data_IF_257392139871
#
_entry.id   IF_257392139871
#
_cell.length_a   1.000
_cell.length_b   1.000
_cell.length_c   1.000
_cell.angle_alpha   90.00
_cell.angle_beta   90.00
_cell.angle_gamma   90.00
#
_symmetry.space_group_name_H-M   'P 1'
#
loop_
_entity.id
_entity.type
_entity.pdbx_description
1 polymer ?
#
# COMPACT_ATOMS: atom_id res chain seq x y z
N UNK A 1 25.15 2.97 -6.01
CA UNK A 1 24.04 2.51 -5.10
C UNK A 1 22.65 3.00 -6.18
N UNK A 2 21.77 2.12 -7.16
CA UNK A 2 20.51 2.78 -7.34
C UNK A 2 19.87 3.14 -6.58
N UNK A 3 18.88 4.36 -7.05
CA UNK A 3 17.97 4.33 -5.94
C UNK A 3 16.89 3.44 -6.63
N UNK A 4 16.30 2.52 -6.02
CA UNK A 4 15.53 1.63 -5.93
C UNK A 4 13.98 2.37 -5.98
N UNK A 5 12.95 2.58 -7.30
CA UNK A 5 12.08 3.59 -6.73
C UNK A 5 10.53 3.02 -6.15
N UNK A 6 10.47 4.09 -5.10
CA UNK A 6 8.81 3.52 -4.35
C UNK A 6 9.89 2.59 -3.27
N UNK A 7 11.16 2.47 -2.85
CA UNK A 7 11.23 2.37 -1.40
C UNK A 7 10.01 2.55 -0.31
N UNK A 8 9.85 4.05 -0.19
CA UNK A 8 8.75 4.64 0.55
C UNK A 8 7.24 3.79 0.66
N UNK A 9 7.33 3.85 -0.58
CA UNK A 9 5.65 2.99 -0.84
C UNK A 9 5.48 1.76 -0.41
N UNK A 10 6.96 0.54 -0.56
CA UNK A 10 6.90 -0.54 -0.36
C UNK A 10 7.25 -0.54 0.93
N UNK A 11 7.64 -0.13 2.01
CA UNK A 11 7.79 0.50 3.28
C UNK A 11 6.06 0.45 4.06
N UNK A 12 5.36 1.46 3.43
CA UNK A 12 4.01 1.61 3.90
C UNK A 12 3.29 0.71 3.41
N UNK A 13 3.57 -0.22 2.53
CA UNK A 13 2.23 -1.29 2.11
C UNK A 13 2.86 -2.25 2.67
N UNK A 14 4.29 -2.71 3.49
CA UNK A 14 4.49 -3.43 4.52
C UNK A 14 3.88 -3.66 5.46
N UNK A 15 4.71 -2.49 5.95
CA UNK A 15 3.66 -2.29 7.69
C UNK A 15 2.38 -1.76 7.23
N UNK A 16 1.73 -1.84 6.50
CA UNK A 16 -0.52 -2.18 5.88
C UNK A 16 -0.26 -3.40 6.34
N UNK A 17 -0.09 -4.00 5.52
CA UNK A 17 -0.20 -5.23 5.66
C UNK A 17 -0.02 -6.41 7.01
N UNK A 18 1.10 -5.51 8.05
CA UNK A 18 1.29 -6.50 9.20
C UNK A 18 0.22 -5.86 10.17
N UNK A 19 0.01 -4.49 9.92
CA UNK A 19 -1.40 -3.80 10.72
C UNK A 19 -2.62 -4.53 10.70
N UNK A 20 -3.15 -4.76 9.18
CA UNK A 20 -4.23 -5.36 9.02
C UNK A 20 -4.42 -6.84 9.49
N UNK A 21 -3.33 -7.70 9.53
CA UNK A 21 -2.96 -8.71 10.04
C UNK A 21 -3.52 -8.97 11.06
N UNK A 22 -2.67 -7.71 12.21
CA UNK A 22 -2.90 -7.79 13.93
C UNK A 22 -4.43 -7.72 14.29
N UNK A 23 -4.86 -6.74 13.32
CA UNK A 23 -6.20 -6.05 13.72
C UNK A 23 -7.70 -7.26 13.24
N UNK A 24 -7.08 -8.57 12.72
CA UNK A 24 -8.47 -8.93 12.19
C UNK A 24 -8.72 -10.15 13.43
N UNK A 25 -8.43 -10.11 14.40
CA UNK A 25 -9.03 -10.00 15.87
C UNK A 25 -10.07 -9.16 16.85
N UNK A 26 -9.56 -7.92 16.43
CA UNK A 26 -9.86 -7.04 17.14
C UNK A 26 -11.63 -6.28 17.09
N UNK A 27 -12.03 -5.54 18.01
CA UNK A 27 -13.27 -4.93 17.93
C UNK A 27 -13.20 -4.22 17.07
N UNK A 28 -15.00 -4.33 16.46
CA UNK A 28 -14.75 -3.08 15.16
C UNK A 28 -14.80 -1.55 15.28
N UNK A 29 -14.29 -0.62 16.67
CA UNK A 29 -13.92 0.69 17.13
C UNK A 29 -12.26 0.31 16.91
N UNK A 30 -11.66 -0.24 16.87
CA UNK A 30 -10.28 -0.68 16.64
C UNK A 30 -9.86 -0.65 15.39
N UNK A 31 -10.54 -1.36 14.66
CA UNK A 31 -10.69 -1.69 13.18
C UNK A 31 -11.05 -0.82 12.04
N UNK A 32 -11.67 -0.22 12.63
CA UNK A 32 -12.10 1.15 11.69
C UNK A 32 -10.75 2.16 11.75
N UNK A 33 -10.23 2.36 13.40
CA UNK A 33 -8.94 3.37 13.62
C UNK A 33 -7.90 2.79 13.35
N UNK A 34 -7.32 1.37 13.07
CA UNK A 34 -6.63 0.97 12.10
C UNK A 34 -6.91 1.04 10.80
N UNK A 35 -8.07 0.47 10.00
CA UNK A 35 -8.17 1.00 8.74
C UNK A 35 -7.75 2.63 8.39
N UNK A 36 -8.26 3.63 8.85
CA UNK A 36 -7.63 4.97 8.87
C UNK A 36 -6.30 5.28 9.17
N UNK A 37 -5.69 4.76 10.10
CA UNK A 37 -4.36 4.80 10.05
C UNK A 37 -3.32 4.21 8.55
N UNK A 38 -3.69 3.09 7.95
CA UNK A 38 -3.28 2.23 7.18
C UNK A 38 -3.84 2.90 5.85
N UNK A 39 -4.46 3.62 5.48
CA UNK A 39 -4.88 4.57 4.35
C UNK A 39 -4.38 6.11 4.51
N UNK A 40 -3.93 6.93 5.45
CA UNK A 40 -3.95 7.91 5.94
C UNK A 40 -2.42 7.37 5.77
N UNK A 41 -1.25 6.29 6.36
CA UNK A 41 0.33 6.17 5.57
C UNK A 41 0.37 6.01 4.35
N UNK A 42 -0.79 4.87 3.30
CA UNK A 42 -0.67 5.11 1.86
C UNK A 42 -0.61 6.22 1.29
N UNK A 43 -1.47 6.88 1.74
CA UNK A 43 -2.16 8.37 0.93
C UNK A 43 -0.17 8.99 1.33
N UNK A 44 -0.04 9.19 2.44
CA UNK A 44 1.60 10.07 2.31
C UNK A 44 2.55 9.72 2.08
N UNK A 45 2.78 8.08 1.94
CA UNK A 45 3.58 7.40 0.82
C UNK A 45 3.88 8.12 -0.96
N UNK A 46 2.41 7.59 -1.35
CA UNK A 46 1.84 7.93 -2.62
C UNK A 46 2.37 9.67 -3.22
N UNK A 47 1.73 10.23 -2.21
CA UNK A 47 1.98 11.45 -1.76
C UNK A 47 3.45 12.17 -2.24
N UNK A 48 4.57 11.45 -1.30
CA UNK A 48 5.62 11.58 -1.22
C UNK A 48 6.17 10.87 -2.91
N UNK A 49 5.88 9.57 -3.12
CA UNK A 49 6.48 9.03 -4.60
C UNK A 49 5.97 10.55 -5.43
N UNK A 50 4.55 10.59 -5.36
CA UNK A 50 4.39 11.61 -6.70
C UNK A 50 5.46 12.72 -6.73
N UNK A 51 5.62 13.63 -5.47
CA UNK A 51 6.53 15.04 -4.84
C UNK A 51 7.86 14.23 -5.87
N UNK A 52 8.74 13.17 -5.57
CA UNK A 52 9.72 12.98 -6.06
C UNK A 52 9.71 12.43 -7.51
N UNK A 53 8.76 12.32 -8.23
CA UNK A 53 8.37 12.19 -10.10
C UNK A 53 8.47 10.45 -9.96
N UNK A 54 8.34 9.85 -9.13
CA UNK A 54 8.80 8.03 -9.17
C UNK A 54 7.18 7.27 -9.37
N UNK A 55 5.99 8.13 -9.46
CA UNK A 55 5.07 7.27 -9.91
C UNK A 55 4.93 6.77 -11.66
N UNK A 56 5.15 7.16 -12.17
CA UNK A 56 5.48 7.17 -13.56
C UNK A 56 6.42 5.47 -13.26
N UNK A 57 7.36 5.35 -12.56
CA UNK A 57 8.07 3.67 -12.58
C UNK A 57 7.88 3.29 -11.91
N UNK A 58 6.63 3.26 -11.21
CA UNK A 58 5.69 2.31 -10.23
C UNK A 58 4.40 2.45 -10.29
N UNK A 59 4.08 2.91 -11.24
CA UNK A 59 2.19 3.32 -11.87
C UNK A 59 1.64 1.95 -12.03
N UNK A 60 1.76 0.77 -11.61
CA UNK A 60 1.01 -0.31 -11.34
C UNK A 60 1.13 -0.73 -9.75
N UNK A 61 1.76 -0.58 -9.02
CA UNK A 61 2.09 -0.33 -7.73
C UNK A 61 1.08 0.78 -7.21
N UNK A 62 1.32 1.91 -7.77
CA UNK A 62 0.36 3.34 -7.28
C UNK A 62 -1.02 2.29 -7.35
N UNK A 63 -1.60 2.05 -8.43
CA UNK A 63 -3.03 1.51 -8.94
C UNK A 63 -3.15 0.48 -7.78
N UNK A 64 -2.68 -0.74 -8.00
CA UNK A 64 -2.57 -1.63 -6.76
C UNK A 64 -3.03 -0.73 -5.39
N UNK A 65 -2.64 0.73 -4.90
CA UNK A 65 -2.71 1.03 -3.66
C UNK A 65 -4.11 1.57 -3.20
N UNK A 66 -4.26 2.52 -4.90
CA UNK A 66 -5.35 3.10 -4.82
C UNK A 66 -6.64 2.17 -4.55
N UNK A 67 -6.65 0.80 -5.71
CA UNK A 67 -7.38 -0.53 -5.22
C UNK A 67 -7.83 -0.70 -3.67
N UNK A 68 -6.75 -0.95 -3.18
CA UNK A 68 -7.13 -0.93 -1.55
C UNK A 68 -7.44 0.10 -0.67
N UNK A 69 -7.09 0.80 -1.01
CA UNK A 69 -7.45 2.43 -0.36
C UNK A 69 -8.97 2.29 -0.64
N UNK A 70 -9.66 2.06 -1.62
CA UNK A 70 -11.01 1.77 -1.80
C UNK A 70 -11.75 0.19 -1.21
N UNK A 71 -10.86 -0.54 -1.31
CA UNK A 71 -11.48 -1.80 -0.60
C UNK A 71 -11.34 -1.26 1.24
N UNK A 72 -10.66 -0.85 1.62
CA UNK A 72 -10.11 0.06 3.24
C UNK A 72 -12.00 0.91 3.22
N UNK A 73 -11.95 1.91 2.37
CA UNK A 73 -13.06 2.69 2.40
C UNK A 73 -14.44 1.88 2.83
N UNK A 74 -14.32 0.60 1.78
CA UNK A 74 -15.78 -0.02 1.50
C UNK A 74 -15.66 -0.91 2.90
N UNK A 75 -14.87 -1.00 3.75
CA UNK A 75 -14.31 -2.23 4.63
C UNK A 75 -13.97 -3.27 4.40
N UNK A 76 -13.90 -3.75 3.30
CA UNK A 76 -13.14 -4.87 2.50
C UNK A 76 -11.70 -5.47 3.26
N UNK A 77 -11.41 -5.85 4.35
CA UNK A 77 -10.38 -5.95 4.58
C UNK A 77 -9.62 -6.93 3.59
N UNK A 78 -10.15 -8.41 3.15
CA UNK A 78 -9.55 -9.33 3.09
C UNK A 78 -9.07 -8.90 1.12
N UNK A 79 -9.85 -8.05 0.60
CA UNK A 79 -9.79 -7.58 -0.56
C UNK A 79 -8.52 -6.39 -0.80
N UNK A 80 -8.85 -5.64 0.15
CA UNK A 80 -7.08 -4.58 0.82
C UNK A 80 -6.48 -5.56 0.54
N UNK A 81 -6.38 -6.18 1.18
CA UNK A 81 -5.01 -7.66 1.35
C UNK A 81 -4.22 -8.07 0.76
N UNK A 82 -5.43 -8.45 -0.35
CA UNK A 82 -5.10 -8.56 -1.87
C UNK A 82 -4.37 -8.01 -2.40
N UNK A 83 -5.13 -6.93 -2.69
CA UNK A 83 -4.22 -5.40 -3.60
C UNK A 83 -3.29 -4.76 -2.86
N UNK A 84 -3.32 -4.87 -1.45
CA UNK A 84 -1.83 -4.56 -1.29
C UNK A 84 -0.71 -5.47 -0.98
N UNK A 85 -0.88 -7.12 -1.12
CA UNK A 85 0.23 -7.85 -1.78
C UNK A 85 0.56 -7.37 -3.04
N UNK A 86 -0.60 -7.41 -3.71
CA UNK A 86 -0.34 -7.51 -5.67
C UNK A 86 1.03 -6.32 -5.28
N UNK A 87 0.57 -5.14 -4.96
CA UNK A 87 1.00 -3.39 -4.67
C UNK A 87 2.63 -4.21 -4.55
N UNK A 88 2.69 -4.99 -3.33
CA UNK A 88 4.09 -5.24 -2.92
C UNK A 88 4.70 -5.84 -3.94
N UNK A 89 4.08 -7.19 -4.56
CA UNK A 89 4.93 -8.11 -5.85
C UNK A 89 5.22 -6.75 -6.72
N UNK A 90 4.52 -5.76 -7.31
CA UNK A 90 5.01 -4.91 -8.23
C UNK A 90 5.93 -3.98 -7.78
N UNK A 91 6.31 -4.03 -6.41
CA UNK A 91 7.16 -3.26 -6.02
C UNK A 91 8.51 -3.78 -5.90
N UNK A 92 8.51 -5.34 -5.99
CA UNK A 92 9.62 -6.24 -5.02
C UNK A 92 10.09 -7.05 -6.74
N UNK A 93 9.34 -6.95 -7.44
CA UNK A 93 9.69 -7.43 -8.96
C UNK A 93 10.41 -5.87 -9.55
N UNK A 94 11.73 -6.13 -10.06
CA UNK A 94 12.35 -5.16 -10.58
C UNK A 94 11.64 -5.71 -12.04
N UNK A 95 11.20 -4.40 -12.88
CA UNK A 95 11.04 -4.07 -14.10
C UNK A 95 12.31 -5.04 -14.84
N UNK A 96 11.85 -6.27 -15.27
CA UNK A 96 12.70 -7.04 -16.54
C UNK A 96 12.48 -6.64 -17.54
N UNK A 97 14.00 -5.55 -18.28
CA UNK A 97 13.52 -5.14 -19.06
C UNK A 97 13.32 -5.81 -20.33
N UNK A 98 12.03 -4.98 -20.87
CA UNK A 98 11.76 -5.75 -22.20
C UNK A 98 11.89 -4.31 -23.18
#
# INVERSE_FOLDING_TARGET
MALIPGVQLRRAVDTALLDLQNVSSADRSEMLGAMRRVNDNLHGALAHTAAIGETCMIAAAVQAVHTAESHLAASELSQARVALTTARDRLTRPKDLH
#
